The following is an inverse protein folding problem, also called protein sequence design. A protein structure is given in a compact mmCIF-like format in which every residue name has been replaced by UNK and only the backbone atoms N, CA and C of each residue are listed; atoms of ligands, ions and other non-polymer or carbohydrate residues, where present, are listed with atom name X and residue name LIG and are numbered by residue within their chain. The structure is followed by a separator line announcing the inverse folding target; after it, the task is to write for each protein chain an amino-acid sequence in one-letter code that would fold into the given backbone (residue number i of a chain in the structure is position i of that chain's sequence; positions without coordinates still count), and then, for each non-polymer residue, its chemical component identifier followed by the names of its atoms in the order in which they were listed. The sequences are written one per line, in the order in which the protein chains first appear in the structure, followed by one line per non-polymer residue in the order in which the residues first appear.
data_IF_294473698028
#
_entry.id   IF_294473698028
#
_cell.length_a   1.000
_cell.length_b   1.000
_cell.length_c   1.000
_cell.angle_alpha   90.00
_cell.angle_beta   90.00
_cell.angle_gamma   90.00
#
_symmetry.space_group_name_H-M   'P 1'
#
loop_
_entity.id
_entity.type
_entity.pdbx_description
1 polymer ?
#
# COMPACT_ATOMS: atom_id res chain seq x y z
N UNK A 1 -4.43 -5.02 -12.63
CA UNK A 1 -2.80 -5.63 -13.22
C UNK A 1 -1.88 -4.83 -12.82
N UNK A 2 -0.93 -4.92 -12.36
CA UNK A 2 -0.48 -3.64 -11.75
C UNK A 2 1.79 -3.87 -11.62
N UNK A 3 1.65 -5.62 -11.30
CA UNK A 3 3.08 -6.03 -10.75
C UNK A 3 4.60 -6.04 -11.94
N UNK A 4 4.14 -6.55 -13.26
CA UNK A 4 4.92 -6.75 -14.40
C UNK A 4 6.20 -5.50 -14.39
N UNK A 5 5.51 -4.17 -14.53
CA UNK A 5 6.55 -2.88 -14.42
C UNK A 5 7.26 -2.73 -13.40
N UNK A 6 7.27 -3.01 -11.74
CA UNK A 6 8.21 -3.37 -11.38
C UNK A 6 9.27 -4.02 -11.30
N UNK A 7 8.85 -5.58 -11.74
CA UNK A 7 9.78 -6.77 -12.05
C UNK A 7 10.44 -6.54 -12.94
N UNK A 8 10.38 -5.91 -14.33
CA UNK A 8 11.41 -5.66 -15.33
C UNK A 8 12.32 -4.22 -14.91
N UNK A 9 11.41 -3.10 -14.21
CA UNK A 9 12.68 -2.42 -13.59
C UNK A 9 13.93 -3.31 -12.59
N UNK A 10 13.27 -3.58 -11.85
CA UNK A 10 14.59 -4.03 -10.47
C UNK A 10 15.40 -5.68 -10.99
N UNK A 11 14.77 -6.15 -12.50
CA UNK A 11 15.94 -6.61 -13.38
C UNK A 11 16.74 -6.05 -13.45
N UNK A 12 16.77 -4.98 -14.35
CA UNK A 12 17.29 -4.41 -15.12
C UNK A 12 18.27 -3.45 -14.10
N UNK A 13 17.80 -3.32 -13.05
CA UNK A 13 18.80 -2.07 -12.25
C UNK A 13 19.70 -2.78 -11.42
N UNK A 14 19.40 -4.25 -11.26
CA UNK A 14 20.21 -5.54 -10.43
C UNK A 14 21.48 -5.51 -11.70
N UNK A 15 21.70 -6.03 -12.63
CA UNK A 15 22.15 -5.79 -13.61
C UNK A 15 22.71 -4.57 -13.92
N UNK A 16 22.96 -3.69 -13.87
CA UNK A 16 23.43 -2.10 -13.98
C UNK A 16 23.99 -1.92 -12.82
N UNK A 17 23.28 -2.37 -11.76
CA UNK A 17 24.25 -2.00 -10.13
C UNK A 17 25.56 -2.93 -9.85
N UNK A 18 25.44 -4.43 -10.63
CA UNK A 18 26.52 -5.32 -10.84
C UNK A 18 27.30 -4.74 -11.31
N UNK A 19 27.22 -4.00 -12.53
CA UNK A 19 28.22 -3.73 -13.49
C UNK A 19 29.13 -2.36 -13.17
N UNK A 20 28.23 -1.45 -12.46
CA UNK A 20 28.40 -0.13 -11.67
C UNK A 20 29.40 -0.02 -10.79
N UNK A 21 29.36 -1.46 -9.60
CA UNK A 21 30.06 -1.38 -8.07
C UNK A 21 28.73 -0.60 -7.44
N UNK A 22 27.47 -0.13 -7.74
CA UNK A 22 26.79 0.40 -6.80
C UNK A 22 26.48 -0.68 -5.74
N UNK A 23 26.38 -0.39 -4.68
CA UNK A 23 25.94 -1.75 -3.33
C UNK A 23 25.16 -0.83 -2.86
N UNK A 24 24.51 0.44 -3.22
CA UNK A 24 23.43 1.64 -2.30
C UNK A 24 22.02 1.63 -2.76
N UNK A 25 21.34 0.59 -2.62
CA UNK A 25 20.13 0.36 -3.44
C UNK A 25 18.86 1.58 -2.66
N UNK A 26 19.58 2.82 -2.37
CA UNK A 26 18.44 3.78 -1.95
C UNK A 26 18.90 4.87 -3.70
N UNK A 27 19.68 4.64 -4.73
CA UNK A 27 19.57 5.47 -5.70
C UNK A 27 18.50 5.04 -6.76
N UNK A 28 17.47 5.76 -7.16
CA UNK A 28 16.61 5.07 -8.33
C UNK A 28 17.47 5.82 -10.01
N UNK A 29 17.23 4.14 -10.41
CA UNK A 29 17.95 4.59 -11.97
C UNK A 29 17.12 5.99 -12.66
N UNK A 30 16.64 6.83 -13.26
CA UNK A 30 15.67 7.40 -13.57
C UNK A 30 15.67 7.30 -15.06
N UNK A 31 16.99 6.62 -15.23
CA UNK A 31 17.01 6.19 -17.30
C UNK A 31 16.24 4.87 -17.39
N UNK A 32 16.74 3.84 -16.17
CA UNK A 32 15.99 2.96 -16.53
C UNK A 32 14.71 2.47 -16.48
N UNK A 33 14.48 3.47 -15.48
CA UNK A 33 12.88 3.17 -15.22
C UNK A 33 11.56 4.15 -16.07
N UNK A 34 12.46 5.33 -17.07
CA UNK A 34 12.07 5.70 -18.23
C UNK A 34 11.92 4.68 -18.98
N UNK A 35 12.84 4.35 -19.63
CA UNK A 35 12.53 2.70 -20.38
C UNK A 35 11.68 2.07 -20.48
N UNK A 36 11.55 1.54 -19.40
CA UNK A 36 10.51 0.38 -18.47
C UNK A 36 9.03 1.24 -18.63
N UNK A 37 9.37 2.11 -18.50
CA UNK A 37 7.83 3.03 -18.76
C UNK A 37 7.12 3.09 -20.12
N UNK A 38 8.25 3.72 -21.08
CA UNK A 38 8.22 4.16 -22.07
C UNK A 38 7.59 2.87 -23.15
N UNK A 39 8.26 1.15 -22.57
CA UNK A 39 7.96 -0.15 -23.46
C UNK A 39 6.21 -0.28 -23.35
N UNK A 40 5.32 0.31 -22.50
CA UNK A 40 4.26 0.58 -22.26
C UNK A 40 3.16 1.29 -23.00
N UNK A 41 3.84 2.79 -23.07
CA UNK A 41 3.19 3.80 -24.03
C UNK A 41 2.60 3.28 -25.53
N UNK A 42 3.72 2.68 -26.15
CA UNK A 42 4.10 2.36 -27.09
C UNK A 42 3.18 1.06 -27.84
N UNK A 43 2.57 0.33 -26.61
CA UNK A 43 1.57 -0.21 -26.54
C UNK A 43 0.34 -0.53 -26.54
N UNK A 44 -0.10 0.76 -26.04
CA UNK A 44 -1.67 0.90 -25.90
C UNK A 44 -2.50 1.34 -27.19
N UNK A 45 -3.32 0.29 -27.88
CA UNK A 45 -4.28 0.56 -28.50
C UNK A 45 -5.21 1.47 -28.50
N UNK A 46 -5.55 2.68 -28.72
CA UNK A 46 -6.48 3.24 -28.44
C UNK A 46 -8.04 2.36 -28.26
N UNK A 47 -8.53 2.31 -27.19
CA UNK A 47 -9.64 1.31 -26.83
C UNK A 47 -10.73 1.84 -28.09
N UNK A 48 -11.67 0.67 -28.71
CA UNK A 48 -13.11 0.94 -29.05
C UNK A 48 -13.31 2.38 -28.76
N UNK A 49 -14.32 2.92 -29.37
CA UNK A 49 -15.05 3.90 -28.78
C UNK A 49 -16.96 3.86 -28.28
N UNK A 50 -16.85 2.21 -27.73
CA UNK A 50 -18.44 1.93 -27.57
C UNK A 50 -17.99 1.12 -26.13
N UNK A 51 -16.97 0.77 -25.37
CA UNK A 51 -17.58 0.12 -23.71
C UNK A 51 -18.14 1.43 -22.90
N UNK A 52 -19.57 1.19 -23.35
CA UNK A 52 -20.43 1.36 -22.26
C UNK A 52 -19.86 1.62 -20.49
N UNK A 53 -19.66 2.11 -19.88
CA UNK A 53 -19.37 1.95 -18.68
C UNK A 53 -20.45 2.01 -17.74
N UNK A 54 -20.49 0.50 -17.68
CA UNK A 54 -21.35 -0.57 -16.64
C UNK A 54 -20.50 -0.27 -15.93
N UNK A 55 -21.15 0.77 -14.56
CA UNK A 55 -21.37 0.74 -13.53
C UNK A 55 -20.87 -0.48 -12.61
N UNK A 56 -19.75 -1.00 -12.62
CA UNK A 56 -19.37 -2.19 -11.32
C UNK A 56 -19.15 -0.79 -9.85
N UNK A 57 -20.14 -0.97 -9.57
CA UNK A 57 -20.38 -0.52 -7.98
C UNK A 57 -19.19 -1.59 -7.32
N UNK A 58 -17.75 -1.49 -7.39
CA UNK A 58 -17.24 -2.27 -6.72
C UNK A 58 -17.70 -2.14 -5.13
N UNK A 59 -18.78 -3.20 -4.94
CA UNK A 59 -19.00 -2.60 -3.34
C UNK A 59 -17.70 -3.17 -2.62
N UNK A 60 -16.60 -2.22 -2.49
CA UNK A 60 -15.62 -2.44 -1.75
C UNK A 60 -15.75 -2.44 0.00
N UNK A 61 -16.17 -3.72 0.13
CA UNK A 61 -16.07 -3.88 1.85
C UNK A 61 -15.06 -3.22 2.02
N UNK A 62 -15.72 -2.02 2.98
CA UNK A 62 -15.32 -1.23 3.69
C UNK A 62 -14.28 -2.04 4.70
N UNK A 63 -12.73 -2.67 4.29
CA UNK A 63 -12.00 -2.91 5.23
C UNK A 63 -11.53 -1.87 5.83
N UNK A 64 -12.21 -0.79 7.10
CA UNK A 64 -11.44 0.48 7.50
C UNK A 64 -10.66 -0.59 8.59
N UNK A 65 -8.95 0.11 8.00
CA UNK A 65 -8.30 -0.58 9.28
C UNK A 65 -8.47 -0.07 10.28
N UNK A 66 -7.89 -0.44 11.73
CA UNK A 66 -7.67 0.33 13.16
C UNK A 66 -7.43 1.51 13.21
N UNK A 67 -7.32 2.58 13.79
CA UNK A 67 -7.02 4.05 14.09
C UNK A 67 -5.86 3.53 15.02
N UNK A 68 -4.97 3.71 14.13
CA UNK A 68 -3.42 4.12 14.87
C UNK A 68 -3.46 4.74 15.90
N UNK A 69 -3.50 6.00 15.57
CA UNK A 69 -3.37 7.49 16.76
C UNK A 69 -3.67 7.24 17.83
N UNK A 70 -5.30 6.39 17.80
CA UNK A 70 -6.32 5.82 18.60
C UNK A 70 -5.75 4.96 19.46
N UNK A 71 -5.05 3.64 18.70
CA UNK A 71 -4.20 2.73 19.88
C UNK A 71 -3.24 2.77 20.44
N UNK A 72 -2.28 3.62 20.03
CA UNK A 72 -0.98 3.56 20.45
C UNK A 72 -0.64 5.00 21.17
N UNK A 73 -0.89 6.14 20.25
CA UNK A 73 -0.92 7.36 20.93
C UNK A 73 -1.86 7.93 22.37
N UNK A 74 -2.95 7.08 21.95
CA UNK A 74 -4.08 7.47 23.08
C UNK A 74 -4.63 8.50 22.95
N UNK A 75 -4.32 9.12 21.31
CA UNK A 75 -5.47 10.44 21.13
C UNK A 75 -5.38 10.07 19.32
N UNK A 76 -6.72 10.63 19.40
CA UNK A 76 -7.12 11.11 17.52
C UNK A 76 -8.44 11.76 17.85
N UNK A 77 -7.75 13.09 16.93
CA UNK A 77 -7.86 14.37 16.86
C UNK A 77 -9.04 14.22 16.22
N UNK A 78 -9.82 13.21 15.44
CA UNK A 78 -11.11 12.85 14.91
C UNK A 78 -12.25 12.15 15.95
N UNK A 79 -11.85 11.86 16.69
CA UNK A 79 -12.67 10.94 18.30
C UNK A 79 -13.30 12.27 18.38
N UNK A 80 -13.47 13.04 18.96
CA UNK A 80 -14.69 14.17 18.98
C UNK A 80 -15.74 14.48 17.70
N UNK A 81 -14.91 14.45 16.71
CA UNK A 81 -15.76 14.90 15.61
C UNK A 81 -16.47 13.68 15.01
N UNK A 82 -16.07 11.86 15.72
CA UNK A 82 -16.93 10.94 14.98
C UNK A 82 -16.04 10.89 13.58
N UNK A 83 -15.28 11.65 12.77
CA UNK A 83 -14.86 11.71 11.69
C UNK A 83 -13.96 10.63 11.23
N UNK A 84 -13.24 10.07 11.86
CA UNK A 84 -12.50 9.51 11.99
C UNK A 84 -12.88 8.12 11.05
N UNK A 85 -11.81 8.31 9.69
CA UNK A 85 -12.09 6.87 8.77
C UNK A 85 -11.99 5.58 8.96
N UNK A 86 -11.07 5.35 10.42
CA UNK A 86 -10.65 4.26 11.08
C UNK A 86 -11.18 3.78 12.18
N UNK A 87 -11.42 2.33 12.49
CA UNK A 87 -12.10 1.73 13.35
C UNK A 87 -11.58 1.85 14.97
N UNK A 88 -12.15 2.46 15.79
CA UNK A 88 -12.04 2.81 17.17
C UNK A 88 -11.92 1.51 18.28
N UNK A 89 -11.23 0.57 17.26
CA UNK A 89 -10.84 -1.07 18.40
C UNK A 89 -9.92 -1.02 18.35
N UNK A 90 -9.39 -2.49 19.23
CA UNK A 90 -8.42 -2.89 19.68
C UNK A 90 -7.49 -3.54 18.54
N UNK A 91 -6.66 -2.99 18.26
CA UNK A 91 -5.54 -3.97 16.95
C UNK A 91 -5.33 -5.44 17.13
N UNK A 92 -5.37 -5.83 18.53
CA UNK A 92 -5.25 -7.08 18.99
C UNK A 92 -6.12 -8.26 19.05
N UNK A 93 -7.33 -7.70 19.62
CA UNK A 93 -8.11 -8.52 20.24
C UNK A 93 -9.67 -7.72 19.68
N UNK A 94 -9.55 -6.87 18.64
CA UNK A 94 -10.35 -6.18 18.36
C UNK A 94 -12.22 -5.56 18.56
N UNK A 95 -11.66 -5.65 20.48
CA UNK A 95 -12.35 -4.94 21.28
C UNK A 95 -12.42 -3.65 21.37
N UNK A 96 -13.49 -2.98 22.37
CA UNK A 96 -13.60 -1.38 22.52
C UNK A 96 -12.10 -0.65 22.90
N UNK A 97 -11.60 -1.23 23.78
CA UNK A 97 -10.01 -0.75 24.51
C UNK A 97 -9.00 -0.29 23.42
N UNK A 98 -7.97 0.45 23.44
CA UNK A 98 -6.69 0.84 22.85
C UNK A 98 -6.17 -0.67 22.94
N UNK A 99 -5.13 -0.79 21.92
CA UNK A 99 -4.12 -1.40 21.81
C UNK A 99 -3.07 -1.40 23.08
N UNK A 100 -2.94 -0.22 23.60
CA UNK A 100 -1.77 0.38 24.38
C UNK A 100 -2.26 -0.41 25.76
N UNK A 101 -3.49 -0.60 26.17
CA UNK A 101 -4.26 -1.33 26.91
C UNK A 101 -5.12 -2.46 27.24
N UNK A 102 -4.85 -3.34 26.03
CA UNK A 102 -4.71 -4.67 25.81
C UNK A 102 -3.96 -5.39 26.64
N UNK A 103 -4.69 -6.51 26.97
CA UNK A 103 -3.33 -7.43 28.38
C UNK A 103 -3.27 -8.71 26.83
N UNK A 104 -4.37 -8.91 25.65
CA UNK A 104 -3.87 -9.45 24.83
C UNK A 104 -2.17 -9.55 23.76
N UNK A 105 -1.61 -8.31 24.12
CA UNK A 105 -0.49 -7.85 23.68
C UNK A 105 0.36 -8.83 23.91
N UNK A 106 0.58 -9.55 24.66
CA UNK A 106 1.61 -10.21 25.54
C UNK A 106 1.06 -12.22 25.23
N UNK A 107 -0.27 -12.57 24.09
CA UNK A 107 -0.28 -13.91 23.88
C UNK A 107 -0.03 -13.78 22.39
N UNK A 108 1.18 -12.85 21.93
CA UNK A 108 1.51 -13.09 19.95
C UNK A 108 3.06 -13.01 20.07
N UNK A 109 3.40 -13.37 21.48
CA UNK A 109 5.03 -13.75 21.43
C UNK A 109 5.56 -14.97 21.47
N UNK A 110 4.46 -15.71 21.23
CA UNK A 110 4.74 -17.59 21.54
C UNK A 110 4.19 -18.12 20.02
N UNK A 111 5.27 -18.23 19.14
CA UNK A 111 5.05 -19.17 18.34
C UNK A 111 6.37 -18.67 17.43
#
# INVERSE_FOLDING_TARGET
MGGGQWLQYNINFREWAAATGLRKWREMNFSIYGRCLSHCLANLNPPPPNARNKNRAWQAKKRSGVCYPWNFDGRCDREDSGTCKFAHSCYYCKGSRRARDCQDKRRRVVK
#
